data_IF_381336166791
#
_entry.id   IF_381336166791
#
_cell.length_a   1.000
_cell.length_b   1.000
_cell.length_c   1.000
_cell.angle_alpha   90.00
_cell.angle_beta   90.00
_cell.angle_gamma   90.00
#
_symmetry.space_group_name_H-M   'P 1'
#
loop_
_entity.id
_entity.type
_entity.pdbx_description
1 polymer ?
#
# COMPACT_ATOMS: atom_id res chain seq x y z
N UNK A 1 1.07 1.72 -23.66
CA UNK A 1 1.42 2.37 -22.41
C UNK A 1 1.23 2.14 -21.18
N UNK A 2 2.61 2.12 -20.18
CA UNK A 2 2.80 1.45 -19.00
C UNK A 2 1.55 2.21 -17.86
N UNK A 3 0.25 1.22 -17.13
CA UNK A 3 0.39 2.23 -16.53
C UNK A 3 0.28 2.15 -14.75
N UNK A 4 1.30 1.28 -14.79
CA UNK A 4 2.30 1.53 -13.25
C UNK A 4 1.79 0.42 -12.64
N UNK A 5 2.38 0.15 -11.27
CA UNK A 5 2.14 -0.62 -10.51
C UNK A 5 1.82 -0.28 -9.18
N UNK A 6 0.26 -0.46 -8.55
CA UNK A 6 -0.12 0.00 -7.53
C UNK A 6 0.14 -1.00 -6.31
N UNK A 7 0.63 -0.33 -5.46
CA UNK A 7 0.71 -1.46 -3.66
C UNK A 7 -0.52 -0.93 -2.93
N UNK A 8 -1.58 -2.25 -2.55
CA UNK A 8 -2.77 -1.97 -1.70
C UNK A 8 -2.26 -2.40 -0.18
N UNK A 9 -2.24 -2.00 0.88
CA UNK A 9 -2.22 -2.01 1.95
C UNK A 9 -3.22 -2.03 2.94
N UNK A 10 -3.83 -3.02 3.37
CA UNK A 10 -4.97 -3.05 3.81
C UNK A 10 -4.87 -4.62 4.59
N UNK A 11 -5.25 -4.51 6.14
CA UNK A 11 -5.91 -5.80 6.99
C UNK A 11 -7.12 -6.47 6.89
N UNK A 12 -8.09 -6.02 5.84
CA UNK A 12 -9.17 -6.55 5.46
C UNK A 12 -9.08 -7.21 3.55
N UNK A 13 -9.18 -8.35 4.04
CA UNK A 13 -9.17 -9.06 2.91
C UNK A 13 -10.02 -8.71 1.36
N UNK A 14 -11.16 -8.24 1.98
CA UNK A 14 -12.85 -8.05 1.71
C UNK A 14 -12.45 -6.48 0.51
N UNK A 15 -12.04 -5.83 1.30
CA UNK A 15 -11.22 -4.10 0.91
C UNK A 15 -10.40 -4.32 -0.33
N UNK A 16 -9.15 -5.24 0.29
CA UNK A 16 -8.24 -5.29 -1.13
C UNK A 16 -8.60 -6.21 -2.40
N UNK A 17 -9.46 -7.04 -2.13
CA UNK A 17 -10.27 -7.48 -3.26
C UNK A 17 -11.18 -6.73 -3.98
N UNK A 18 -12.16 -5.56 -3.57
CA UNK A 18 -13.06 -4.38 -3.80
C UNK A 18 -11.93 -3.48 -4.68
N UNK A 19 -10.86 -3.18 -4.19
CA UNK A 19 -10.10 -2.39 -4.53
C UNK A 19 -9.21 -2.48 -5.76
N UNK A 20 -8.77 -4.07 -5.55
CA UNK A 20 -8.26 -4.56 -7.01
C UNK A 20 -9.20 -4.80 -7.98
N UNK A 21 -10.35 -5.32 -8.01
CA UNK A 21 -11.09 -5.08 -9.04
C UNK A 21 -11.70 -3.93 -9.32
N UNK A 22 -11.40 -2.75 -8.57
CA UNK A 22 -12.13 -1.52 -9.20
C UNK A 22 -10.67 -0.78 -9.59
N UNK A 23 -9.77 -1.40 -9.52
CA UNK A 23 -8.55 -0.50 -10.04
C UNK A 23 -7.71 -1.19 -10.80
N UNK A 24 -8.14 -2.54 -11.09
CA UNK A 24 -7.64 -3.89 -12.20
C UNK A 24 -7.29 -2.96 -14.11
N UNK A 25 -8.12 -1.85 -14.33
CA UNK A 25 -8.13 -1.75 -15.85
C UNK A 25 -7.30 -0.19 -15.87
N UNK A 26 -6.90 0.47 -14.15
CA UNK A 26 -6.14 1.46 -13.71
C UNK A 26 -4.78 1.27 -14.22
N UNK A 27 -4.64 0.19 -13.33
CA UNK A 27 -3.08 0.11 -13.45
C UNK A 27 -2.38 -1.29 -14.40
N UNK A 28 -1.00 -1.43 -14.61
CA UNK A 28 -0.97 -2.89 -15.56
C UNK A 28 -0.53 -4.11 -14.16
N UNK A 29 -0.35 -3.25 -12.72
CA UNK A 29 -0.30 -4.44 -12.06
C UNK A 29 -0.87 -3.92 -10.84
N UNK A 30 -1.32 -5.04 -9.75
CA UNK A 30 -2.07 -4.64 -8.59
C UNK A 30 -1.16 -5.00 -7.98
N UNK A 31 -0.56 -5.15 -6.59
CA UNK A 31 -0.08 -5.60 -5.80
C UNK A 31 -0.56 -5.67 -4.32
N UNK A 32 -1.13 -6.75 -3.45
CA UNK A 32 -1.39 -6.47 -2.38
C UNK A 32 -1.24 -6.79 -1.01
N UNK A 33 -1.51 -6.21 0.13
CA UNK A 33 -0.46 -6.99 1.00
C UNK A 33 -1.47 -6.78 2.10
N UNK A 34 -1.65 -7.47 2.83
CA UNK A 34 -2.72 -7.30 4.61
C UNK A 34 -1.84 -7.43 5.37
N UNK A 35 -0.72 -6.84 5.63
CA UNK A 35 -0.01 -6.27 6.78
C UNK A 35 1.13 -5.34 6.46
N UNK A 36 1.13 -4.33 7.41
CA UNK A 36 2.34 -3.44 6.83
C UNK A 36 3.75 -3.86 6.69
N UNK A 37 3.94 -4.69 7.80
CA UNK A 37 5.31 -5.23 7.38
C UNK A 37 5.72 -5.99 5.72
N UNK A 38 5.22 -6.24 5.04
CA UNK A 38 5.36 -6.69 3.88
C UNK A 38 5.40 -5.36 2.98
N UNK A 39 5.33 -4.15 2.98
CA UNK A 39 5.92 -3.14 2.31
C UNK A 39 7.12 -3.03 1.87
N UNK A 40 7.81 -3.38 2.76
CA UNK A 40 9.36 -2.78 2.46
C UNK A 40 9.95 -3.91 1.47
N UNK A 41 9.33 -5.34 2.07
CA UNK A 41 9.76 -6.49 1.23
C UNK A 41 9.27 -6.42 -0.53
N UNK A 42 7.83 -5.79 -0.78
CA UNK A 42 7.97 -5.58 -1.96
C UNK A 42 8.28 -4.29 -2.33
N UNK A 43 8.36 -3.25 -2.09
CA UNK A 43 9.37 -1.88 -2.50
C UNK A 43 10.58 -2.90 -2.51
N UNK A 44 11.40 -3.76 -1.84
CA UNK A 44 12.51 -4.27 -2.22
C UNK A 44 12.95 -5.06 -3.69
N UNK A 45 12.01 -5.82 -4.18
CA UNK A 45 11.94 -6.70 -4.96
C UNK A 45 11.29 -6.27 -6.54
N UNK A 46 10.21 -5.21 -6.33
CA UNK A 46 9.21 -4.85 -6.97
C UNK A 46 9.04 -3.26 -7.56
N UNK A 47 9.03 -2.55 -8.90
CA UNK A 47 9.01 -1.60 -9.29
C UNK A 47 7.38 -1.42 -8.51
N UNK A 48 7.08 -0.19 -7.78
CA UNK A 48 5.64 0.13 -7.61
C UNK A 48 5.38 1.66 -7.58
N UNK A 49 4.34 2.02 -8.66
CA UNK A 49 4.14 3.40 -8.92
C UNK A 49 3.59 4.63 -7.67
N UNK A 50 3.16 3.49 -6.93
CA UNK A 50 1.86 4.64 -5.70
C UNK A 50 1.42 3.48 -4.96
N UNK A 51 1.44 3.68 -3.82
CA UNK A 51 1.17 3.07 -2.83
C UNK A 51 -0.92 3.52 -1.90
N UNK A 52 -1.47 2.81 -1.61
CA UNK A 52 -2.95 2.92 -1.04
C UNK A 52 -2.56 2.38 0.36
N UNK A 53 -2.49 3.11 1.90
CA UNK A 53 -2.07 2.77 2.91
C UNK A 53 -3.13 2.81 3.67
N UNK A 54 -3.44 1.53 4.25
CA UNK A 54 -4.85 2.03 4.85
C UNK A 54 -4.62 2.15 6.43
N UNK A 55 -4.72 3.55 7.41
CA UNK A 55 -4.01 3.50 8.77
C UNK A 55 -4.79 2.64 9.57
N UNK A 56 -5.72 2.00 9.57
CA UNK A 56 -6.58 0.80 10.67
C UNK A 56 -6.08 -0.31 10.70
N UNK A 57 -4.46 -0.43 11.27
CA UNK A 57 -3.97 -1.73 10.94
C UNK A 57 -4.26 -2.66 12.34
N UNK A 58 -4.76 -1.78 13.05
CA UNK A 58 -4.82 -2.69 14.66
C UNK A 58 -6.04 -1.95 15.22
N UNK A 59 -7.20 -2.56 15.36
CA UNK A 59 -8.65 -2.03 15.40
C UNK A 59 -8.63 -2.01 16.54
N UNK A 60 -9.15 -0.83 17.32
CA UNK A 60 -9.22 -0.27 18.44
C UNK A 60 -8.06 0.07 19.20
N UNK A 61 -7.42 0.02 18.63
CA UNK A 61 -5.90 0.69 18.93
C UNK A 61 -5.45 1.78 18.50
N UNK A 62 -5.63 2.04 17.22
CA UNK A 62 -5.48 3.11 15.91
C UNK A 62 -5.46 4.76 16.60
N UNK A 63 -4.49 5.09 16.26
CA UNK A 63 -4.05 6.43 17.17
C UNK A 63 -3.46 7.50 16.29
N UNK A 64 -3.64 6.53 14.84
CA UNK A 64 -2.84 7.30 13.74
C UNK A 64 -1.08 6.78 13.93
N UNK A 65 -0.81 6.73 14.83
CA UNK A 65 0.61 7.10 14.84
C UNK A 65 1.35 5.68 13.80
N UNK A 66 0.61 4.42 13.71
CA UNK A 66 0.90 3.63 12.95
C UNK A 66 1.56 3.86 11.38
N UNK A 67 0.23 4.72 10.71
CA UNK A 67 0.28 5.18 9.73
C UNK A 67 1.18 5.54 9.67
N UNK A 68 2.07 6.91 10.29
CA UNK A 68 2.69 7.54 10.03
C UNK A 68 4.14 7.09 10.49
N UNK A 69 4.14 5.77 11.19
CA UNK A 69 5.17 5.13 11.33
C UNK A 69 5.87 4.67 9.67
N UNK A 70 4.98 4.05 9.36
CA UNK A 70 4.66 3.20 7.84
C UNK A 70 5.38 4.39 6.80
N UNK A 71 4.37 5.34 7.30
CA UNK A 71 4.63 6.52 5.67
C UNK A 71 6.29 7.04 6.04
N UNK A 72 6.88 7.21 7.29
CA UNK A 72 8.17 7.23 7.08
C UNK A 72 8.99 6.39 6.91
N UNK A 73 8.75 5.14 7.12
CA UNK A 73 9.59 3.78 6.30
C UNK A 73 9.46 4.17 4.91
N UNK A 74 8.55 3.95 4.28
CA UNK A 74 8.42 4.41 3.19
C UNK A 74 9.19 5.34 2.14
N UNK A 75 9.08 6.25 2.82
CA UNK A 75 9.69 8.13 2.35
C UNK A 75 10.96 7.56 2.52
N UNK A 76 11.95 6.40 3.61
CA UNK A 76 13.38 6.23 3.53
C UNK A 76 13.72 5.55 2.36
N UNK A 77 12.71 5.10 2.24
CA UNK A 77 13.24 3.98 0.74
C UNK A 77 13.32 4.44 -0.32
N UNK A 78 12.20 5.02 -0.76
CA UNK A 78 11.33 5.55 -1.39
C UNK A 78 10.81 6.77 -1.40
N UNK A 79 11.68 7.72 -1.32
CA UNK A 79 11.40 9.14 -1.05
C UNK A 79 10.04 10.19 -2.01
N UNK A 80 10.46 10.00 -3.07
CA UNK A 80 9.60 10.13 -4.22
C UNK A 80 8.30 9.22 -4.53
N UNK A 81 7.73 8.23 -4.17
CA UNK A 81 6.54 7.39 -3.88
C UNK A 81 5.92 7.84 -3.52
N UNK A 82 4.64 8.41 -4.37
CA UNK A 82 3.28 8.98 -4.17
C UNK A 82 2.46 7.79 -3.01
N UNK A 83 2.28 8.57 -1.64
CA UNK A 83 1.24 7.49 -0.89
C UNK A 83 -0.06 7.99 -0.68
N UNK A 84 -0.96 7.35 -0.71
CA UNK A 84 -2.68 7.76 -0.15
C UNK A 84 -2.70 7.11 0.86
N UNK A 85 -3.22 7.92 1.96
CA UNK A 85 -3.80 6.97 3.19
C UNK A 85 -4.86 7.69 3.51
#
# INVERSE_FOLDING_TARGET
>A
MEKGTILIVDDNKGVLASLELLLETEFSEIKTAHHPNQIISILNTSPVDVIILDMNFSAGINNGNEGLYWLKRIREIAPALPVVM
#
